data_IF_489636165516
#
_entry.id   IF_489636165516
#
_cell.length_a   1.000
_cell.length_b   1.000
_cell.length_c   1.000
_cell.angle_alpha   90.00
_cell.angle_beta   90.00
_cell.angle_gamma   90.00
#
_symmetry.space_group_name_H-M   'P 1'
#
loop_
_entity.id
_entity.type
_entity.pdbx_description
1 polymer ?
#
# COMPACT_ATOMS: atom_id res chain seq x y z
N UNK A 1 39.62 -43.90 -37.89
CA UNK A 1 41.32 -44.22 -38.48
C UNK A 1 42.15 -43.32 -37.51
N UNK A 2 43.25 -44.24 -37.46
CA UNK A 2 44.43 -43.82 -36.45
C UNK A 2 44.54 -42.74 -35.07
N UNK A 3 45.17 -43.69 -34.01
CA UNK A 3 45.50 -42.64 -32.99
C UNK A 3 46.36 -41.51 -32.97
N UNK A 4 46.38 -40.56 -31.74
CA UNK A 4 47.43 -40.15 -30.99
C UNK A 4 47.07 -38.99 -30.44
N UNK A 5 46.81 -39.07 -28.67
CA UNK A 5 47.45 -39.60 -27.56
C UNK A 5 48.83 -38.73 -27.37
N UNK A 6 48.87 -37.89 -26.88
CA UNK A 6 50.24 -37.35 -25.46
C UNK A 6 49.83 -37.48 -24.18
N UNK A 7 50.00 -38.52 -23.50
CA UNK A 7 50.15 -37.74 -21.81
C UNK A 7 51.79 -37.55 -21.84
N UNK A 8 51.89 -36.02 -20.98
CA UNK A 8 53.25 -36.46 -20.05
C UNK A 8 52.90 -36.04 -18.76
N UNK A 9 53.78 -36.68 -17.73
CA UNK A 9 53.60 -36.78 -16.30
C UNK A 9 54.81 -36.39 -15.47
N UNK A 10 54.53 -36.16 -14.06
CA UNK A 10 56.20 -36.23 -13.50
C UNK A 10 56.94 -34.90 -13.64
N UNK A 11 56.83 -34.34 -11.73
CA UNK A 11 57.97 -33.15 -12.33
C UNK A 11 57.81 -32.30 -10.46
N UNK A 12 57.91 -33.11 -9.34
CA UNK A 12 58.19 -32.62 -7.93
C UNK A 12 59.25 -31.99 -7.76
N UNK A 13 58.62 -30.35 -7.32
CA UNK A 13 59.87 -29.62 -6.54
C UNK A 13 59.01 -29.32 -5.64
N UNK A 14 59.69 -29.42 -4.02
CA UNK A 14 59.44 -28.89 -2.92
C UNK A 14 59.77 -27.56 -2.58
N UNK A 15 59.72 -26.67 -2.38
CA UNK A 15 60.51 -25.36 -1.38
C UNK A 15 59.42 -24.81 -0.75
N UNK A 16 59.45 -25.47 0.78
CA UNK A 16 59.30 -24.23 1.43
C UNK A 16 58.96 -22.43 1.75
N UNK A 17 57.94 -21.82 1.83
CA UNK A 17 58.60 -20.44 2.10
C UNK A 17 57.22 -20.12 2.69
N UNK A 18 57.22 -19.68 3.78
CA UNK A 18 56.40 -18.61 4.42
C UNK A 18 55.13 -18.06 3.89
N UNK A 19 53.88 -18.81 4.48
CA UNK A 19 52.48 -17.73 4.18
C UNK A 19 51.78 -17.06 4.89
N UNK A 20 52.06 -15.40 3.70
CA UNK A 20 51.34 -14.45 4.20
C UNK A 20 49.80 -14.66 3.77
N UNK A 21 48.71 -14.91 4.72
CA UNK A 21 47.33 -15.24 4.68
C UNK A 21 46.58 -14.25 3.52
N UNK A 22 47.12 -14.60 2.07
CA UNK A 22 46.13 -14.35 1.18
C UNK A 22 44.46 -14.75 1.07
N UNK A 23 43.64 -13.55 1.20
CA UNK A 23 42.24 -14.43 1.38
C UNK A 23 41.71 -15.33 -0.29
N UNK A 24 41.55 -16.20 -0.30
CA UNK A 24 41.10 -17.18 -2.05
C UNK A 24 40.78 -15.98 -2.49
N UNK A 25 40.69 -16.15 -3.59
CA UNK A 25 40.08 -15.08 -4.80
C UNK A 25 38.90 -16.77 -5.45
N UNK A 26 37.84 -16.59 -4.94
CA UNK A 26 37.25 -17.62 -5.63
C UNK A 26 36.97 -17.55 -6.99
N UNK A 27 38.12 -17.79 -8.05
CA UNK A 27 38.30 -17.73 -9.67
C UNK A 27 36.89 -18.96 -9.88
N UNK A 28 35.52 -18.23 -10.14
CA UNK A 28 34.74 -19.12 -11.28
C UNK A 28 34.79 -18.86 -12.52
N UNK A 29 34.25 -19.51 -13.60
CA UNK A 29 34.84 -18.71 -14.87
C UNK A 29 33.64 -18.51 -15.36
N UNK A 30 34.03 -17.40 -16.16
CA UNK A 30 32.42 -16.38 -16.66
C UNK A 30 32.00 -17.34 -17.75
N UNK A 31 32.08 -18.76 -17.91
CA UNK A 31 31.28 -19.34 -18.83
C UNK A 31 30.24 -20.01 -18.36
N UNK A 32 30.45 -20.71 -16.98
CA UNK A 32 29.08 -21.34 -16.16
C UNK A 32 27.98 -20.10 -15.09
N UNK A 33 28.01 -19.00 -16.17
CA UNK A 33 26.47 -18.26 -15.74
C UNK A 33 25.57 -19.12 -16.37
N UNK A 34 24.47 -19.61 -15.60
CA UNK A 34 23.49 -19.99 -16.40
C UNK A 34 22.89 -19.50 -16.77
N UNK A 35 22.44 -19.82 -18.46
CA UNK A 35 22.25 -19.05 -19.08
C UNK A 35 20.71 -18.10 -19.53
N UNK A 36 20.31 -16.97 -18.59
CA UNK A 36 19.20 -16.41 -18.41
C UNK A 36 17.97 -16.54 -19.12
N UNK A 37 17.46 -17.54 -18.83
CA UNK A 37 16.31 -17.79 -19.37
C UNK A 37 15.51 -16.99 -19.91
N UNK A 38 15.43 -16.16 -20.96
CA UNK A 38 14.54 -14.79 -21.53
C UNK A 38 13.16 -14.26 -21.01
N UNK A 39 12.50 -16.40 -20.59
CA UNK A 39 10.99 -16.01 -20.27
C UNK A 39 11.06 -16.18 -19.29
N UNK A 40 11.73 -15.95 -18.09
CA UNK A 40 11.94 -15.79 -16.84
C UNK A 40 12.07 -14.54 -16.21
N UNK A 41 12.69 -13.32 -17.19
CA UNK A 41 13.37 -11.84 -16.83
C UNK A 41 14.06 -11.86 -15.99
N UNK A 42 14.10 -11.04 -15.01
CA UNK A 42 14.79 -10.83 -13.88
C UNK A 42 14.71 -10.83 -12.67
N UNK A 43 13.24 -10.78 -12.75
CA UNK A 43 12.54 -10.80 -11.83
C UNK A 43 11.59 -12.09 -11.25
N UNK A 44 11.43 -12.29 -9.60
CA UNK A 44 11.28 -14.14 -8.95
C UNK A 44 9.56 -14.14 -9.78
N UNK A 45 9.28 -15.21 -10.01
CA UNK A 45 8.12 -15.69 -10.00
C UNK A 45 7.35 -16.13 -8.72
N UNK A 46 6.09 -16.31 -8.96
CA UNK A 46 5.20 -16.31 -7.91
C UNK A 46 5.60 -17.52 -7.30
N UNK A 47 6.04 -18.69 -7.53
CA UNK A 47 6.40 -19.82 -7.04
C UNK A 47 8.04 -19.58 -6.03
N UNK A 48 9.07 -18.57 -7.38
CA UNK A 48 10.07 -18.18 -6.09
C UNK A 48 9.79 -17.32 -4.90
N UNK A 49 9.08 -15.99 -5.22
CA UNK A 49 8.59 -15.37 -3.94
C UNK A 49 7.69 -16.15 -3.24
N UNK A 50 6.75 -17.55 -3.43
CA UNK A 50 6.64 -18.11 -2.24
C UNK A 50 7.54 -18.95 -1.47
N UNK A 51 8.75 -20.09 -1.98
CA UNK A 51 9.43 -20.43 -1.70
C UNK A 51 10.25 -19.30 -0.79
N UNK A 52 10.84 -18.19 -0.78
CA UNK A 52 11.67 -17.96 -0.53
C UNK A 52 10.77 -17.00 0.73
N UNK A 53 9.88 -16.78 0.46
CA UNK A 53 8.80 -16.51 2.25
C UNK A 53 8.64 -17.63 2.75
N UNK A 54 8.00 -18.79 2.55
CA UNK A 54 8.59 -20.03 2.88
C UNK A 54 9.41 -20.17 3.50
N UNK A 55 10.74 -19.95 3.22
CA UNK A 55 11.96 -20.33 3.73
C UNK A 55 12.57 -19.37 5.24
N UNK A 56 12.43 -17.84 5.07
CA UNK A 56 12.55 -16.90 5.77
C UNK A 56 11.19 -17.13 6.76
N UNK A 57 10.11 -17.94 6.89
CA UNK A 57 9.03 -18.30 8.14
C UNK A 57 10.10 -19.68 8.73
N UNK A 58 10.43 -20.29 7.81
CA UNK A 58 11.38 -21.43 8.67
C UNK A 58 12.76 -21.51 9.28
N UNK A 59 13.42 -19.98 9.07
CA UNK A 59 14.80 -19.87 9.16
C UNK A 59 14.66 -18.90 10.51
N UNK A 60 13.62 -18.30 10.79
CA UNK A 60 13.67 -17.00 11.94
C UNK A 60 11.85 -16.94 12.78
N UNK A 61 11.92 -17.21 13.89
CA UNK A 61 10.86 -17.10 14.70
C UNK A 61 9.78 -15.60 15.02
N UNK A 62 11.02 -14.63 14.08
CA UNK A 62 10.52 -13.69 14.07
C UNK A 62 9.21 -12.98 12.99
N UNK A 63 9.01 -14.00 12.13
CA UNK A 63 8.36 -13.84 11.07
C UNK A 63 7.19 -14.67 11.42
N UNK A 64 5.66 -14.24 10.93
CA UNK A 64 4.74 -14.81 10.61
C UNK A 64 3.95 -14.61 9.37
N UNK A 65 4.19 -15.78 8.60
CA UNK A 65 3.73 -15.57 7.05
C UNK A 65 2.16 -16.44 7.30
N UNK A 66 1.41 -15.34 6.31
CA UNK A 66 -0.28 -16.20 6.51
C UNK A 66 -0.39 -15.60 4.88
N UNK A 67 -0.98 -16.87 4.26
CA UNK A 67 -2.05 -16.68 3.07
C UNK A 67 -3.57 -16.10 3.30
N UNK A 68 -3.59 -14.83 2.84
CA UNK A 68 -4.43 -13.82 3.16
C UNK A 68 -5.94 -13.72 1.74
N UNK A 69 -5.06 -14.29 0.71
CA UNK A 69 -5.81 -14.31 -0.29
C UNK A 69 -5.48 -15.23 -1.69
N UNK A 70 -6.55 -15.02 -2.23
CA UNK A 70 -5.32 -15.53 -3.93
C UNK A 70 -5.96 -14.61 -4.72
N UNK A 71 -5.19 -14.95 -6.05
CA UNK A 71 -5.32 -13.93 -7.07
C UNK A 71 -6.64 -14.90 -8.29
N UNK A 72 -7.07 -14.20 -8.88
CA UNK A 72 -8.57 -14.16 -9.22
C UNK A 72 -8.07 -15.53 -10.45
N UNK A 73 -7.05 -15.03 -11.45
CA UNK A 73 -7.15 -16.24 -12.42
C UNK A 73 -6.42 -17.04 -12.11
N UNK A 74 -5.23 -16.93 -11.87
CA UNK A 74 -3.95 -17.90 -11.61
C UNK A 74 -4.22 -18.83 -10.69
N UNK A 75 -4.98 -18.76 -9.57
CA UNK A 75 -5.35 -19.03 -7.97
C UNK A 75 -3.93 -19.20 -7.39
N UNK A 76 -2.59 -17.90 -7.54
CA UNK A 76 -1.62 -18.16 -7.06
C UNK A 76 -1.69 -17.23 -5.65
N UNK A 77 -0.72 -17.74 -4.61
CA UNK A 77 -1.13 -17.57 -3.14
C UNK A 77 -0.59 -15.77 -2.94
N UNK A 78 -1.61 -14.80 -2.19
CA UNK A 78 -1.18 -13.64 -1.91
C UNK A 78 -0.65 -13.87 -0.15
N UNK A 79 0.29 -13.34 0.00
CA UNK A 79 1.30 -13.97 1.40
C UNK A 79 1.06 -11.92 2.07
N UNK A 80 0.80 -12.43 2.94
CA UNK A 80 0.89 -11.46 4.32
C UNK A 80 2.04 -11.99 5.38
N UNK A 81 2.87 -10.94 5.46
CA UNK A 81 4.04 -11.10 6.54
C UNK A 81 4.31 -10.41 7.49
N UNK A 82 4.61 -10.35 8.59
CA UNK A 82 4.25 -9.46 9.87
C UNK A 82 5.54 -10.47 10.69
N UNK A 83 5.93 -9.00 11.55
CA UNK A 83 7.36 -8.93 12.33
C UNK A 83 7.48 -7.52 13.19
N UNK A 84 8.29 -7.38 14.18
CA UNK A 84 8.08 -6.75 15.19
C UNK A 84 7.17 -6.81 15.90
N UNK A 85 7.52 -5.98 17.30
CA UNK A 85 6.73 -6.29 18.11
C UNK A 85 6.17 -4.34 18.94
N UNK A 86 6.86 -3.36 18.18
CA UNK A 86 6.94 -2.07 19.05
C UNK A 86 5.51 -1.39 18.49
N UNK A 87 5.00 0.04 19.07
CA UNK A 87 3.66 0.02 19.36
C UNK A 87 3.43 1.05 18.26
N UNK A 88 4.23 1.43 16.87
CA UNK A 88 3.89 1.94 15.68
C UNK A 88 3.71 1.12 14.59
N UNK A 89 2.21 1.02 14.20
CA UNK A 89 1.56 -0.06 13.12
C UNK A 89 1.81 0.43 11.97
N UNK A 90 2.67 -0.14 11.27
CA UNK A 90 3.12 -0.40 9.55
C UNK A 90 2.47 -0.97 8.60
N UNK A 91 1.47 -0.78 7.38
CA UNK A 91 1.57 -1.49 6.42
C UNK A 91 1.83 -1.79 5.43
N UNK A 92 2.63 -2.42 4.64
CA UNK A 92 3.06 -2.15 3.51
C UNK A 92 2.52 -3.21 2.41
N UNK A 93 2.11 -2.35 1.20
CA UNK A 93 1.51 -3.42 -0.14
C UNK A 93 2.38 -2.74 -1.26
N UNK A 94 3.10 -4.12 -1.66
CA UNK A 94 3.75 -3.47 -3.25
C UNK A 94 3.37 -4.51 -4.36
N UNK A 95 3.64 -4.17 -5.71
CA UNK A 95 3.71 -4.78 -6.62
C UNK A 95 1.84 -4.73 -7.02
N UNK A 96 1.01 -3.77 -6.10
CA UNK A 96 -0.29 -3.77 -6.91
C UNK A 96 -0.73 -3.68 -8.02
N UNK A 97 0.40 -2.50 -8.90
CA UNK A 97 0.46 -2.82 -10.45
C UNK A 97 1.27 -4.07 -10.93
N UNK A 98 0.92 -5.15 -11.46
CA UNK A 98 1.94 -6.45 -12.13
C UNK A 98 3.21 -5.66 -12.37
N UNK A 99 3.69 -4.88 -13.19
CA UNK A 99 4.36 -4.34 -14.00
C UNK A 99 5.49 -3.69 -12.80
N UNK A 100 5.14 -3.75 -11.85
CA UNK A 100 6.07 -2.92 -10.67
C UNK A 100 6.96 -3.69 -9.53
N UNK A 101 7.52 -4.61 -10.42
CA UNK A 101 8.17 -6.16 -9.17
C UNK A 101 9.22 -5.64 -8.64
N UNK A 102 10.12 -4.43 -8.78
CA UNK A 102 10.99 -3.85 -7.90
C UNK A 102 10.51 -3.41 -6.37
N UNK A 103 9.80 -3.47 -6.01
CA UNK A 103 8.77 -3.27 -4.62
C UNK A 103 8.93 -4.62 -4.11
N UNK A 104 9.31 -5.49 -4.86
CA UNK A 104 8.40 -7.17 -4.29
C UNK A 104 9.75 -7.64 -3.82
N UNK A 105 10.99 -7.39 -4.26
CA UNK A 105 12.77 -7.48 -4.63
C UNK A 105 12.82 -7.07 -3.12
N UNK A 106 12.85 -5.76 -3.09
CA UNK A 106 13.08 -4.98 -2.06
C UNK A 106 12.21 -5.75 -0.90
N UNK A 107 11.02 -5.60 -0.55
CA UNK A 107 10.49 -6.68 0.20
C UNK A 107 10.99 -7.57 0.75
N UNK A 108 11.50 -8.13 0.12
CA UNK A 108 12.23 -9.83 0.28
C UNK A 108 13.62 -9.73 0.46
N UNK A 109 14.77 -8.43 0.14
CA UNK A 109 15.44 -8.43 1.22
C UNK A 109 15.52 -7.30 2.11
N UNK A 110 14.64 -6.77 2.65
CA UNK A 110 14.40 -6.10 3.78
C UNK A 110 13.87 -7.42 5.28
N UNK A 111 12.92 -8.31 4.36
CA UNK A 111 12.35 -9.07 5.09
C UNK A 111 13.60 -9.94 5.83
N UNK A 112 14.37 -10.33 4.82
CA UNK A 112 15.34 -11.01 5.36
C UNK A 112 16.52 -10.69 6.06
N UNK A 113 17.11 -9.18 6.21
CA UNK A 113 17.71 -8.33 6.55
C UNK A 113 17.06 -8.35 8.27
N UNK A 114 15.65 -7.84 8.47
CA UNK A 114 15.35 -8.01 9.62
C UNK A 114 14.93 -8.89 10.76
N UNK A 115 14.67 -10.31 9.81
CA UNK A 115 14.06 -11.74 10.05
C UNK A 115 15.75 -12.21 10.68
N UNK A 116 16.83 -11.80 9.77
CA UNK A 116 18.32 -12.66 10.35
C UNK A 116 19.16 -11.50 11.22
N UNK A 117 18.56 -10.83 10.67
CA UNK A 117 19.90 -9.36 11.20
C UNK A 117 20.18 -8.83 12.29
N UNK A 118 20.76 -8.92 13.60
CA UNK A 118 21.11 -9.12 14.79
C UNK A 118 21.57 -7.67 15.01
N UNK A 119 21.97 -6.81 14.13
CA UNK A 119 22.24 -4.65 14.77
C UNK A 119 21.27 -4.44 15.08
N UNK A 120 22.47 -3.14 16.28
CA UNK A 120 21.17 -2.79 17.32
C UNK A 120 19.89 -1.73 16.23
N UNK A 121 20.49 -1.44 15.00
CA UNK A 121 19.49 -1.22 13.71
C UNK A 121 17.88 -1.75 13.87
N UNK A 122 18.60 -3.03 13.83
CA UNK A 122 17.46 -4.29 13.33
C UNK A 122 16.92 -4.29 14.70
N UNK A 123 17.21 -4.44 15.50
CA UNK A 123 16.62 -4.70 17.09
C UNK A 123 15.51 -3.57 16.98
N UNK A 124 16.44 -2.15 17.54
CA UNK A 124 15.68 -0.78 17.75
C UNK A 124 14.50 -0.85 16.29
N UNK A 125 14.26 -0.90 15.15
CA UNK A 125 13.29 -1.19 14.01
C UNK A 125 12.28 -2.30 14.75
N UNK A 126 12.65 -3.10 14.94
CA UNK A 126 11.40 -4.40 15.63
C UNK A 126 11.02 -4.26 16.99
N UNK A 127 11.67 -3.38 18.03
CA UNK A 127 11.47 -2.67 19.06
C UNK A 127 10.40 -1.61 18.92
N UNK A 128 10.15 -0.87 18.25
CA UNK A 128 9.73 0.57 18.16
C UNK A 128 8.28 0.33 16.58
N UNK A 129 8.45 -0.94 16.02
CA UNK A 129 7.38 -0.86 14.98
C UNK A 129 7.26 -2.15 14.80
N UNK A 130 5.63 -2.47 14.23
CA UNK A 130 5.08 -3.98 14.44
C UNK A 130 4.72 -3.60 12.98
N UNK A 131 5.25 -4.33 11.78
CA UNK A 131 5.32 -4.30 10.25
C UNK A 131 4.52 -5.45 9.74
N UNK A 132 3.79 -5.28 8.78
CA UNK A 132 2.96 -5.99 7.94
C UNK A 132 2.97 -5.46 6.37
N UNK A 133 3.79 -6.41 6.08
CA UNK A 133 3.88 -6.25 4.15
C UNK A 133 2.99 -7.32 3.66
N UNK A 134 2.54 -6.59 2.10
CA UNK A 134 1.89 -7.71 1.28
C UNK A 134 3.00 -7.65 0.59
N UNK A 135 4.00 -8.33 0.07
CA UNK A 135 5.53 -8.94 -0.76
C UNK A 135 4.81 -8.91 -1.89
N UNK A 136 3.89 -9.13 -3.02
CA UNK A 136 3.32 -9.17 -4.18
C UNK A 136 1.86 -9.09 -4.08
N UNK A 137 1.02 -7.99 -4.19
CA UNK A 137 -0.16 -8.08 -4.16
C UNK A 137 -0.73 -8.56 -5.83
N UNK A 138 -0.43 -7.98 -6.61
CA UNK A 138 -1.23 -8.74 -8.07
C UNK A 138 -0.04 -9.96 -8.74
N UNK A 139 -0.06 -10.98 -7.90
CA UNK A 139 0.60 -12.14 -8.64
C UNK A 139 -0.06 -12.68 -10.24
N UNK A 140 -1.00 -12.01 -10.65
CA UNK A 140 -1.63 -12.11 -11.80
C UNK A 140 -0.90 -11.86 -13.26
N UNK A 141 -0.75 -10.34 -12.63
CA UNK A 141 -0.05 -8.94 -13.51
C UNK A 141 1.28 -9.10 -13.54
N UNK A 142 1.83 -9.73 -12.38
CA UNK A 142 3.41 -10.38 -12.18
C UNK A 142 4.01 -11.37 -13.10
N UNK A 143 2.98 -12.29 -13.57
CA UNK A 143 2.85 -13.52 -14.23
C UNK A 143 1.65 -13.48 -15.56
N UNK A 144 1.57 -12.36 -15.97
CA UNK A 144 1.07 -12.36 -17.65
C UNK A 144 1.89 -12.29 -18.28
N UNK A 145 1.69 -13.15 -19.29
CA UNK A 145 2.84 -13.86 -20.37
C UNK A 145 1.92 -13.79 -22.00
N UNK A 146 2.47 -13.90 -22.77
CA UNK A 146 1.69 -13.84 -24.06
C UNK A 146 2.49 -14.15 -25.47
N UNK A 147 2.29 -14.75 -26.34
CA UNK A 147 2.98 -15.30 -27.66
C UNK A 147 3.23 -13.73 -28.44
N UNK A 148 4.44 -13.12 -28.29
CA UNK A 148 4.78 -11.76 -28.55
C UNK A 148 5.18 -12.32 -30.26
N UNK A 149 5.89 -13.19 -30.36
CA UNK A 149 6.83 -13.61 -31.68
C UNK A 149 5.67 -14.10 -32.59
N UNK A 150 4.78 -15.32 -31.95
CA UNK A 150 3.97 -15.89 -33.01
C UNK A 150 4.80 -17.11 -33.13
N UNK A 151 5.59 -17.46 -32.61
CA UNK A 151 6.19 -18.75 -32.24
C UNK A 151 5.71 -20.09 -31.66
N UNK A 152 4.68 -19.79 -30.97
CA UNK A 152 3.91 -20.83 -29.91
C UNK A 152 4.48 -20.80 -28.87
N UNK A 153 5.47 -19.86 -28.10
CA UNK A 153 6.03 -19.92 -27.33
C UNK A 153 5.63 -18.31 -26.19
N UNK A 154 5.18 -18.50 -25.09
CA UNK A 154 4.52 -16.98 -24.09
C UNK A 154 5.70 -16.70 -23.88
N UNK A 155 6.18 -15.31 -23.86
CA UNK A 155 7.20 -14.49 -23.30
C UNK A 155 6.55 -13.82 -22.09
N UNK A 156 7.22 -13.57 -20.78
CA UNK A 156 6.32 -13.02 -19.70
C UNK A 156 6.56 -11.47 -19.17
N UNK A 157 6.05 -10.91 -20.44
CA UNK A 157 6.19 -9.70 -20.53
C UNK A 157 5.40 -8.62 -19.08
N UNK A 158 4.71 -9.55 -18.07
CA UNK A 158 3.54 -8.49 -16.98
C UNK A 158 2.65 -7.71 -17.61
N UNK A 159 2.02 -7.07 -16.66
CA UNK A 159 1.08 -6.07 -16.75
C UNK A 159 0.97 -5.70 -15.63
N UNK A 160 -0.10 -4.09 -15.77
CA UNK A 160 -0.20 -3.36 -14.74
C UNK A 160 -1.96 -3.92 -13.59
N UNK A 161 -2.67 -4.58 -14.61
CA UNK A 161 -3.70 -5.09 -14.41
C UNK A 161 -3.80 -6.64 -13.04
N UNK A 162 -4.74 -7.06 -12.98
CA UNK A 162 -5.07 -7.91 -12.50
C UNK A 162 -5.47 -8.97 -13.80
N UNK A 163 -6.00 -10.16 -13.91
CA UNK A 163 -6.68 -11.06 -15.07
C UNK A 163 -8.02 -11.39 -14.39
N UNK A 164 -8.43 -10.54 -13.81
CA UNK A 164 -10.18 -10.87 -13.36
C UNK A 164 -10.80 -10.33 -14.63
N UNK A 165 -11.43 -10.65 -15.50
CA UNK A 165 -12.77 -9.80 -16.82
C UNK A 165 -13.74 -9.73 -15.32
N UNK A 166 -14.17 -8.61 -15.62
CA UNK A 166 -15.88 -7.92 -15.37
C UNK A 166 -16.91 -8.95 -15.96
N UNK A 167 -17.65 -8.75 -14.83
CA UNK A 167 -18.77 -10.43 -15.22
C UNK A 167 -19.69 -9.13 -15.04
N UNK A 168 -21.05 -9.32 -15.95
CA UNK A 168 -22.65 -8.83 -15.58
C UNK A 168 -23.28 -9.54 -14.18
N UNK A 169 -23.10 -8.35 -13.70
CA UNK A 169 -24.06 -8.57 -11.91
C UNK A 169 -22.35 -8.11 -10.78
N UNK A 170 -21.38 -8.46 -11.11
CA UNK A 170 -20.24 -7.53 -10.38
C UNK A 170 -20.87 -6.37 -9.43
N UNK A 171 -21.29 -5.32 -10.91
CA UNK A 171 -21.97 -4.24 -10.54
C UNK A 171 -22.64 -3.67 -11.83
N UNK A 172 -23.29 -2.87 -11.89
CA UNK A 172 -24.30 -2.06 -12.50
C UNK A 172 -23.67 -1.92 -14.03
N UNK A 173 -22.36 -1.44 -13.96
CA UNK A 173 -21.98 -1.15 -15.00
C UNK A 173 -20.17 -1.30 -14.93
N UNK A 174 -19.52 -1.54 -16.48
CA UNK A 174 -17.89 -2.19 -16.04
C UNK A 174 -17.38 -0.77 -15.66
N UNK A 175 -16.64 -0.99 -14.57
CA UNK A 175 -16.36 0.22 -14.13
C UNK A 175 -14.88 1.00 -15.03
N UNK A 176 -15.00 1.98 -15.20
CA UNK A 176 -13.34 2.82 -16.06
C UNK A 176 -11.89 1.86 -15.46
N UNK A 177 -11.89 1.23 -14.71
CA UNK A 177 -10.83 0.83 -14.23
C UNK A 177 -10.34 -0.87 -14.34
N UNK A 178 -11.47 -1.05 -15.13
CA UNK A 178 -11.08 -2.25 -15.67
C UNK A 178 -11.12 -2.43 -17.41
N UNK A 179 -10.06 -2.18 -18.15
CA UNK A 179 -9.76 -2.12 -19.06
C UNK A 179 -8.44 -3.25 -19.49
N UNK A 180 -7.86 -2.98 -20.82
CA UNK A 180 -6.73 -3.50 -21.44
C UNK A 180 -7.51 -4.99 -22.20
N UNK A 181 -6.30 -5.93 -22.98
CA UNK A 181 -6.77 -6.83 -23.62
C UNK A 181 -5.79 -8.47 -23.49
N UNK A 182 -6.22 -9.28 -22.78
CA UNK A 182 -7.93 -9.41 -22.09
C UNK A 182 -7.96 -8.35 -20.85
N UNK A 183 -9.02 -8.09 -20.74
CA UNK A 183 -9.58 -6.96 -19.88
C UNK A 183 -9.04 -7.18 -18.01
N UNK A 184 -8.56 -6.74 -17.40
CA UNK A 184 -8.62 -6.29 -16.00
C UNK A 184 -8.44 -5.09 -15.19
N UNK A 185 -8.48 -5.25 -14.07
CA UNK A 185 -8.31 -4.34 -13.14
C UNK A 185 -7.13 -3.34 -12.86
N UNK A 186 -6.87 -2.20 -12.80
CA UNK A 186 -6.19 -1.20 -12.05
C UNK A 186 -6.64 -1.19 -10.95
N UNK A 187 -6.01 -2.42 -9.60
CA UNK A 187 -6.08 -2.60 -8.31
C UNK A 187 -6.16 -1.23 -7.60
N UNK A 188 -5.30 -0.11 -7.50
CA UNK A 188 -5.46 0.88 -7.22
C UNK A 188 -6.14 1.53 -7.41
N UNK A 189 -7.27 1.70 -8.45
CA UNK A 189 -8.58 2.64 -7.90
C UNK A 189 -9.90 1.52 -7.39
N UNK A 190 -9.77 -0.02 -7.60
CA UNK A 190 -10.58 -0.54 -7.09
C UNK A 190 -10.73 -0.55 -5.45
N UNK A 191 -9.97 -0.17 -4.20
CA UNK A 191 -10.64 0.34 -2.92
C UNK A 191 -11.33 0.81 -2.87
N UNK A 192 -12.91 0.81 -1.64
CA UNK A 192 -13.50 1.75 -1.60
C UNK A 192 -13.29 1.81 0.14
N UNK A 193 -13.39 3.50 0.13
CA UNK A 193 -13.21 3.81 1.70
C UNK A 193 -13.89 3.24 2.92
N UNK A 194 -15.13 3.02 2.44
CA UNK A 194 -15.72 1.85 3.23
C UNK A 194 -16.06 0.21 3.08
N UNK A 195 -15.23 -0.13 3.69
CA UNK A 195 -14.91 -1.82 3.83
C UNK A 195 -16.83 -2.69 3.81
N UNK A 196 -17.89 -1.59 4.50
CA UNK A 196 -19.12 -2.94 4.41
C UNK A 196 -19.61 -2.32 3.24
N UNK A 197 -19.46 -1.69 1.95
CA UNK A 197 -19.84 -1.41 0.69
C UNK A 197 -20.42 -2.65 0.04
N UNK A 198 -21.09 -3.06 -0.50
CA UNK A 198 -21.50 -3.61 -1.30
C UNK A 198 -22.28 -3.58 -3.22
N UNK A 199 -21.40 -3.45 -4.16
CA UNK A 199 -21.55 -2.89 -5.36
C UNK A 199 -22.66 -3.83 -5.78
N UNK A 200 -23.20 -4.98 -5.43
CA UNK A 200 -24.09 -5.50 -6.08
C UNK A 200 -25.30 -5.22 -6.33
N UNK A 201 -25.66 -5.73 -7.73
CA UNK A 201 -26.67 -4.84 -8.45
C UNK A 201 -28.33 -4.54 -7.71
N UNK A 202 -28.37 -3.50 -6.81
CA UNK A 202 -29.86 -3.25 -5.80
C UNK A 202 -29.41 -3.46 -4.69
N UNK A 203 -28.13 -3.75 -4.11
CA UNK A 203 -27.78 -4.13 -2.55
C UNK A 203 -27.38 -2.20 -2.23
N UNK A 204 -25.86 -1.92 -2.52
CA UNK A 204 -25.77 -0.55 -2.22
C UNK A 204 -25.81 0.40 -3.39
N UNK A 205 -26.43 -0.15 -4.39
CA UNK A 205 -26.44 0.19 -5.84
C UNK A 205 -27.14 1.41 -6.04
N UNK A 206 -26.99 2.56 -5.80
CA UNK A 206 -28.28 3.88 -6.19
C UNK A 206 -27.82 4.60 -8.04
N UNK A 207 -28.45 4.15 -8.61
CA UNK A 207 -28.12 4.99 -10.14
C UNK A 207 -27.91 6.07 -9.84
N UNK A 208 -27.90 7.10 -9.19
CA UNK A 208 -27.83 8.43 -9.22
C UNK A 208 -26.38 8.45 -8.81
N UNK A 209 -25.76 7.70 -8.72
CA UNK A 209 -24.30 7.82 -7.95
C UNK A 209 -23.18 7.61 -9.08
N UNK A 210 -23.94 7.01 -10.23
CA UNK A 210 -23.28 6.26 -11.56
C UNK A 210 -22.91 7.40 -12.63
N UNK A 211 -21.57 7.93 -13.14
CA UNK A 211 -21.30 8.78 -13.61
C UNK A 211 -20.85 8.34 -15.24
N UNK A 212 -21.29 8.19 -16.39
CA UNK A 212 -20.86 7.73 -17.74
C UNK A 212 -19.98 8.84 -18.02
N UNK A 213 -18.65 8.89 -18.64
CA UNK A 213 -17.84 10.42 -19.59
C UNK A 213 -17.50 9.35 -20.90
N UNK A 214 -18.07 9.73 -22.03
CA UNK A 214 -17.21 9.62 -23.27
C UNK A 214 -15.87 9.39 -23.62
N UNK A 215 -15.35 8.60 -23.69
CA UNK A 215 -13.96 8.37 -24.34
C UNK A 215 -13.36 7.69 -25.13
N UNK A 216 -12.12 7.94 -25.35
CA UNK A 216 -11.67 7.17 -26.95
C UNK A 216 -11.67 5.70 -26.85
N UNK A 217 -12.57 5.04 -26.83
CA UNK A 217 -12.97 3.72 -27.03
C UNK A 217 -14.44 3.34 -26.76
N UNK A 218 -15.17 3.96 -25.75
CA UNK A 218 -16.70 4.12 -25.72
C UNK A 218 -16.92 4.87 -24.21
N UNK A 219 -18.43 4.48 -24.04
CA UNK A 219 -19.18 4.79 -22.36
C UNK A 219 -17.52 4.49 -21.42
N UNK A 220 -17.19 5.15 -20.58
CA UNK A 220 -16.65 4.97 -19.25
C UNK A 220 -17.19 5.27 -18.05
N UNK A 221 -17.37 4.21 -17.03
CA UNK A 221 -18.10 4.26 -15.94
C UNK A 221 -17.81 4.56 -14.34
N UNK A 222 -17.86 5.45 -13.92
CA UNK A 222 -17.48 5.95 -12.77
C UNK A 222 -18.56 5.98 -11.49
N UNK A 223 -17.91 5.60 -10.29
CA UNK A 223 -19.02 5.57 -8.80
C UNK A 223 -18.11 6.55 -8.38
N UNK A 224 -19.29 7.99 -7.87
CA UNK A 224 -19.07 9.35 -7.60
C UNK A 224 -19.93 9.24 -5.94
N UNK A 225 -19.59 8.79 -4.98
CA UNK A 225 -20.14 8.01 -4.13
C UNK A 225 -20.44 8.80 -2.87
N UNK A 226 -21.66 9.40 -2.75
CA UNK A 226 -22.02 10.84 -1.36
C UNK A 226 -21.51 9.38 -0.03
N UNK A 227 -20.35 10.88 0.54
CA UNK A 227 -19.83 10.39 2.09
C UNK A 227 -19.79 11.83 2.70
N UNK A 228 -20.78 11.55 3.91
CA UNK A 228 -20.96 12.57 4.94
C UNK A 228 -21.46 13.84 4.12
N UNK A 229 -20.92 14.81 3.82
CA UNK A 229 -20.64 16.07 3.17
C UNK A 229 -20.15 16.56 1.83
N UNK A 230 -19.06 15.26 1.36
CA UNK A 230 -19.11 15.57 0.66
C UNK A 230 -19.29 14.12 -0.67
N UNK A 231 -18.79 14.49 -1.82
CA UNK A 231 -18.74 12.93 -2.53
C UNK A 231 -17.48 12.61 -3.16
N UNK A 232 -17.34 11.37 -3.26
CA UNK A 232 -15.86 10.70 -3.56
C UNK A 232 -16.12 10.53 -5.12
N UNK A 233 -15.69 10.74 -6.07
CA UNK A 233 -15.06 10.75 -7.33
C UNK A 233 -14.59 9.67 -7.83
N UNK A 234 -14.88 8.75 -8.78
CA UNK A 234 -14.16 7.47 -8.68
C UNK A 234 -13.89 6.54 -7.75
N UNK A 235 -14.87 6.18 -7.19
CA UNK A 235 -14.55 4.93 -5.90
C UNK A 235 -14.57 3.89 -6.26
N UNK A 236 -12.97 3.58 -6.18
CA UNK A 236 -13.45 1.97 -6.41
C UNK A 236 -15.15 0.99 -5.42
N UNK A 237 -15.07 -0.07 -6.10
CA UNK A 237 -15.65 -0.69 -5.74
C UNK A 237 -15.44 -2.04 -4.79
N UNK A 238 -14.14 -2.40 -5.07
CA UNK A 238 -13.80 -3.79 -3.93
C UNK A 238 -13.90 -4.98 -4.97
N UNK A 239 -13.79 -4.61 -5.81
CA UNK A 239 -14.35 -6.09 -7.07
C UNK A 239 -13.26 -6.86 -6.85
N UNK A 240 -12.21 -7.09 -6.48
CA UNK A 240 -11.36 -7.89 -6.48
C UNK A 240 -11.02 -8.80 -5.42
N UNK A 241 -10.53 -9.98 -5.58
CA UNK A 241 -10.03 -10.53 -4.67
C UNK A 241 -9.05 -10.84 -3.99
N UNK A 242 -7.89 -9.98 -4.75
CA UNK A 242 -7.12 -9.25 -4.56
C UNK A 242 -6.88 -7.98 -3.54
N UNK A 243 -7.72 -7.51 -3.62
CA UNK A 243 -8.32 -5.94 -3.15
C UNK A 243 -8.84 -6.51 -1.85
N UNK A 244 -9.84 -6.94 -2.21
CA UNK A 244 -10.65 -7.77 -1.21
C UNK A 244 -9.71 -8.49 0.31
N UNK A 245 -8.60 -9.30 0.30
CA UNK A 245 -8.17 -9.62 0.94
C UNK A 245 -6.85 -8.91 1.51
N UNK A 246 -6.20 -7.72 0.72
CA UNK A 246 -5.75 -6.45 1.02
C UNK A 246 -6.70 -5.57 2.03
N UNK A 247 -7.41 -5.44 1.38
CA UNK A 247 -8.47 -4.78 2.51
C UNK A 247 -8.54 -5.07 3.58
N UNK A 248 -8.62 -6.39 4.34
CA UNK A 248 -8.70 -7.55 5.63
C UNK A 248 -7.92 -7.49 5.88
N UNK A 249 -6.45 -7.66 5.35
CA UNK A 249 -5.21 -7.55 5.90
C UNK A 249 -5.19 -5.82 6.64
N UNK A 250 -5.23 -4.93 5.92
CA UNK A 250 -5.29 -4.00 6.86
C UNK A 250 -6.30 -3.75 8.06
N UNK A 251 -6.96 -3.72 7.58
CA UNK A 251 -8.56 -3.75 8.46
C UNK A 251 -7.98 -4.41 9.91
N UNK A 252 -7.32 -5.54 9.88
CA UNK A 252 -7.00 -6.61 10.71
C UNK A 252 -5.62 -5.79 11.62
N UNK A 253 -4.78 -5.04 10.75
CA UNK A 253 -3.26 -4.59 11.41
C UNK A 253 -3.99 -3.19 12.07
N UNK A 254 -5.14 -2.40 11.47
CA UNK A 254 -5.43 -0.76 12.32
C UNK A 254 -3.81 0.13 12.24
N UNK A 255 -3.49 0.28 11.20
CA UNK A 255 -2.56 0.65 11.07
C UNK A 255 -1.89 2.59 11.43
N UNK A 256 -0.98 2.92 12.02
CA UNK A 256 -0.67 4.14 11.98
C UNK A 256 -0.17 5.03 10.87
N UNK A 257 0.27 4.15 9.59
CA UNK A 257 1.00 4.18 8.88
C UNK A 257 0.75 3.18 7.53
N UNK A 258 0.02 3.61 6.45
CA UNK A 258 0.08 2.65 5.10
C UNK A 258 0.73 3.12 4.16
N UNK A 259 1.57 2.21 3.29
CA UNK A 259 2.63 2.88 2.29
C UNK A 259 1.89 1.74 0.87
N UNK A 260 1.76 2.44 0.44
CA UNK A 260 1.90 1.74 -1.02
C UNK A 260 3.20 2.16 -2.01
N UNK A 261 3.74 1.31 -2.30
CA UNK A 261 4.79 1.37 -2.88
C UNK A 261 4.77 1.13 -4.45
N UNK A 262 5.10 1.85 -5.10
CA UNK A 262 5.19 2.18 -6.29
C UNK A 262 6.52 2.56 -7.49
N UNK A 263 6.57 2.43 -8.53
CA UNK A 263 7.62 2.66 -9.38
C UNK A 263 6.86 2.60 -11.25
N UNK A 264 7.67 3.85 -11.55
CA UNK A 264 7.50 3.32 -13.09
C UNK A 264 7.48 2.27 -13.74
N UNK A 265 7.26 1.64 -14.59
CA UNK A 265 7.03 0.48 -15.28
C UNK A 265 8.73 0.07 -16.04
N UNK A 266 9.54 -0.59 -15.67
CA UNK A 266 10.38 -0.82 -16.78
C UNK A 266 10.59 -2.00 -17.33
N UNK A 267 10.11 -1.39 -18.84
CA UNK A 267 9.83 -2.17 -19.96
C UNK A 267 10.49 -3.77 -19.90
N UNK A 268 10.06 -4.53 -20.06
CA UNK A 268 10.64 -6.14 -19.83
C UNK A 268 11.08 -6.65 -21.51
N UNK A 269 10.56 -6.08 -22.58
CA UNK A 269 11.12 -6.19 -23.27
C UNK A 269 11.72 -4.40 -24.06
N UNK A 270 13.05 -4.29 -24.41
CA UNK A 270 13.74 -3.43 -24.49
C UNK A 270 13.14 -2.69 -26.03
N UNK A 271 13.20 -1.14 -25.81
CA UNK A 271 13.18 -0.66 -27.33
C UNK A 271 14.14 -0.85 -27.91
N UNK A 272 14.13 -0.91 -29.07
CA UNK A 272 14.84 -0.66 -30.15
C UNK A 272 15.16 1.04 -30.54
N UNK A 273 14.74 1.52 -29.96
CA UNK A 273 14.82 3.29 -30.21
C UNK A 273 15.78 4.04 -29.23
N UNK A 274 17.17 4.18 -29.62
CA UNK A 274 18.39 5.15 -29.02
C UNK A 274 18.14 6.19 -28.93
N UNK A 275 16.67 6.63 -28.83
CA UNK A 275 16.34 8.30 -28.19
C UNK A 275 15.44 8.00 -26.82
N UNK A 276 15.39 6.38 -26.44
CA UNK A 276 14.98 6.28 -24.84
C UNK A 276 15.60 6.92 -23.82
N UNK A 277 16.22 8.01 -23.48
CA UNK A 277 17.29 8.91 -22.26
C UNK A 277 16.60 7.47 -21.01
N UNK A 278 17.79 7.09 -20.56
CA UNK A 278 17.40 6.43 -19.63
C UNK A 278 16.66 6.82 -18.40
N UNK A 279 15.38 6.73 -18.29
CA UNK A 279 13.96 7.14 -17.59
C UNK A 279 14.79 7.08 -16.33
N UNK A 280 14.93 8.51 -15.77
CA UNK A 280 15.53 9.03 -14.25
C UNK A 280 14.59 8.01 -13.40
N UNK A 281 14.34 7.01 -12.88
CA UNK A 281 13.95 6.45 -11.81
C UNK A 281 13.08 7.38 -10.86
N UNK A 282 11.85 7.36 -11.05
CA UNK A 282 11.16 8.72 -9.90
C UNK A 282 11.02 8.11 -9.19
N UNK A 283 12.12 8.62 -7.41
CA UNK A 283 11.62 7.83 -5.90
C UNK A 283 10.93 8.54 -5.71
N UNK A 284 9.39 9.15 -5.34
CA UNK A 284 9.24 9.99 -4.45
C UNK A 284 8.26 8.91 -3.43
N UNK A 285 7.94 10.25 -2.19
CA UNK A 285 6.63 10.03 -1.18
C UNK A 285 5.24 10.72 -1.32
N UNK A 286 4.79 10.49 -1.30
CA UNK A 286 2.85 11.26 -1.72
C UNK A 286 2.06 10.98 -0.61
N UNK A 287 2.48 12.36 0.16
CA UNK A 287 1.75 11.90 1.73
C UNK A 287 0.14 12.59 0.88
N UNK A 288 -0.70 11.95 1.97
CA UNK A 288 -2.27 12.41 1.84
C UNK A 288 -2.55 13.38 3.59
N UNK A 289 -3.29 14.41 2.91
CA UNK A 289 -3.29 15.64 3.89
C UNK A 289 -4.92 15.84 3.65
N UNK A 290 -5.84 16.32 5.09
CA UNK A 290 -7.01 16.91 4.84
C UNK A 290 -7.26 18.41 4.74
N UNK A 291 -8.25 18.69 4.95
CA UNK A 291 -8.97 20.26 4.97
C UNK A 291 -8.11 21.13 5.97
N UNK A 292 -7.57 20.50 7.05
CA UNK A 292 -6.55 21.30 7.87
C UNK A 292 -4.88 21.75 7.53
N UNK A 293 -4.72 21.34 6.01
CA UNK A 293 -3.67 21.57 5.51
C UNK A 293 -4.08 22.30 3.93
N UNK A 294 -4.88 22.37 3.51
CA UNK A 294 -5.79 22.85 1.83
C UNK A 294 -5.17 24.06 1.62
N UNK A 295 -4.89 25.20 2.13
CA UNK A 295 -3.91 26.47 1.95
C UNK A 295 -2.69 25.64 1.38
N UNK A 296 -1.86 24.38 1.85
CA UNK A 296 -0.68 23.78 1.30
C UNK A 296 -0.30 23.22 0.22
N UNK A 297 -2.05 22.30 -0.09
CA UNK A 297 -2.25 22.32 -1.71
C UNK A 297 -1.73 22.37 -2.33
N UNK A 298 -0.14 22.18 -3.01
CA UNK A 298 0.38 22.64 -4.21
C UNK A 298 -0.45 22.88 -5.90
N UNK A 299 -1.44 22.13 -5.97
CA UNK A 299 -2.54 22.36 -6.93
C UNK A 299 -4.16 22.69 -6.73
N UNK A 300 -4.20 23.28 -5.39
CA UNK A 300 -5.50 23.72 -5.11
C UNK A 300 -6.08 24.42 -5.94
N UNK A 301 -7.52 23.89 -6.93
CA UNK A 301 -8.21 24.83 -7.53
C UNK A 301 -9.12 25.50 -6.51
N UNK A 302 -9.35 27.03 -6.22
CA UNK A 302 -9.90 27.68 -5.30
C UNK A 302 -11.30 27.77 -5.67
N UNK A 303 -11.99 27.45 -7.11
CA UNK A 303 -13.11 27.00 -7.40
C UNK A 303 -13.58 25.74 -7.55
N UNK A 304 -13.08 25.03 -7.09
CA UNK A 304 -12.73 23.19 -7.14
C UNK A 304 -13.76 22.64 -5.62
N UNK A 305 -14.85 21.54 -5.92
CA UNK A 305 -14.76 21.40 -4.29
C UNK A 305 -13.95 21.12 -3.74
N UNK A 306 -13.67 21.08 -2.13
CA UNK A 306 -12.74 20.52 -1.24
C UNK A 306 -11.73 18.84 -1.44
N UNK A 307 -12.95 17.85 -1.57
CA UNK A 307 -12.50 16.54 -1.58
C UNK A 307 -11.54 16.33 -3.33
N UNK A 308 -11.91 17.56 -4.06
CA UNK A 308 -10.72 17.26 -5.36
C UNK A 308 -9.60 17.91 -4.79
N UNK A 309 -9.49 18.60 -3.91
CA UNK A 309 -8.16 19.06 -3.56
C UNK A 309 -7.46 18.88 -2.44
N UNK A 310 -8.21 18.14 -1.33
CA UNK A 310 -7.22 16.97 -0.25
C UNK A 310 -8.27 16.16 -0.10
N UNK A 311 -7.68 15.71 1.01
CA UNK A 311 -8.32 14.36 1.60
C UNK A 311 -9.84 14.62 2.63
N UNK A 312 -10.72 14.59 2.31
CA UNK A 312 -11.87 15.48 3.79
C UNK A 312 -11.64 14.71 4.93
N UNK A 313 -11.81 13.57 4.53
CA UNK A 313 -11.94 12.07 5.55
C UNK A 313 -10.97 11.69 6.68
N UNK A 314 -9.86 12.34 6.38
CA UNK A 314 -8.84 12.49 7.14
C UNK A 314 -8.23 14.02 7.76
N UNK A 315 -8.87 13.77 9.32
CA UNK A 315 -8.10 14.70 10.60
C UNK A 315 -6.36 15.11 10.19
N UNK A 316 -6.34 16.27 11.06
CA UNK A 316 -5.46 17.26 10.94
C UNK A 316 -3.74 16.37 11.83
N UNK A 317 -4.86 15.31 12.66
CA UNK A 317 -3.22 14.85 13.31
C UNK A 317 -2.76 13.18 12.12
N UNK A 318 -3.60 12.69 11.77
CA UNK A 318 -3.84 12.05 10.39
C UNK A 318 -2.68 12.78 9.24
N UNK A 319 -3.02 13.79 9.00
CA UNK A 319 -2.62 14.97 7.90
C UNK A 319 -1.25 14.85 8.30
N UNK A 320 -0.72 15.81 9.54
CA UNK A 320 0.61 15.88 10.18
C UNK A 320 1.46 14.85 9.97
N UNK A 321 0.76 13.21 10.54
CA UNK A 321 1.79 12.30 10.69
C UNK A 321 2.22 11.85 9.56
N UNK A 322 1.50 11.82 8.10
CA UNK A 322 1.69 11.74 6.66
C UNK A 322 2.84 12.29 6.07
N UNK A 323 2.70 13.82 6.48
CA UNK A 323 3.27 15.30 6.25
C UNK A 323 4.82 14.73 6.76
N UNK A 324 5.07 14.18 7.72
CA UNK A 324 6.20 13.93 8.67
C UNK A 324 7.05 12.78 8.20
N UNK A 325 5.88 11.78 7.66
CA UNK A 325 6.88 10.86 7.23
C UNK A 325 7.52 11.13 5.77
N UNK A 326 6.81 11.87 5.09
CA UNK A 326 7.25 12.51 3.63
C UNK A 326 8.59 13.35 4.24
N UNK A 327 8.66 14.23 4.94
CA UNK A 327 9.87 14.75 5.59
C UNK A 327 10.79 14.08 6.07
N UNK A 328 10.54 13.04 7.20
CA UNK A 328 11.64 11.58 7.43
C UNK A 328 12.49 10.72 6.43
N UNK A 329 11.32 10.96 5.34
CA UNK A 329 11.77 10.35 3.62
C UNK A 329 13.09 11.10 2.98
N UNK A 330 12.41 12.55 3.22
CA UNK A 330 13.72 13.79 2.54
C UNK A 330 14.71 13.86 3.72
N UNK A 331 14.54 13.74 4.85
CA UNK A 331 15.63 13.25 6.07
C UNK A 331 16.55 12.42 5.65
N UNK A 332 16.28 11.34 5.41
CA UNK A 332 17.14 9.94 5.53
C UNK A 332 17.64 10.05 4.19
N UNK A 333 16.98 10.77 3.01
CA UNK A 333 17.88 10.47 1.41
C UNK A 333 19.31 11.67 2.20
N UNK A 334 18.58 12.61 2.81
CA UNK A 334 20.16 13.79 2.48
C UNK A 334 21.30 13.38 3.71
N UNK A 335 21.06 12.19 3.84
CA UNK A 335 22.33 11.55 4.79
C UNK A 335 23.35 10.65 4.38
N UNK A 336 22.31 9.78 2.69
CA UNK A 336 23.32 8.92 2.10
C UNK A 336 24.33 9.49 1.01
N UNK A 337 25.59 8.58 0.76
CA UNK A 337 26.49 8.59 -0.38
C UNK A 337 25.35 9.30 -1.66
N UNK A 338 25.28 10.18 -2.31
CA UNK A 338 24.67 10.19 -3.11
C UNK A 338 25.03 9.86 -4.79
N UNK A 339 26.55 8.83 -4.89
CA UNK A 339 27.01 8.24 -6.27
C UNK A 339 26.18 6.93 -6.62
N UNK A 340 25.55 6.41 -5.59
CA UNK A 340 24.71 5.33 -5.85
C UNK A 340 23.44 5.89 -6.59
N UNK A 341 22.63 6.68 -6.34
CA UNK A 341 21.53 7.29 -6.76
C UNK A 341 21.25 8.49 -8.05
N UNK A 342 22.17 8.95 -8.53
CA UNK A 342 22.00 10.22 -9.45
C UNK A 342 21.56 9.90 -10.64
N UNK A 343 21.02 8.77 -10.92
CA UNK A 343 20.21 8.65 -11.99
C UNK A 343 18.96 8.59 -11.65
N UNK A 344 18.19 8.60 -10.01
CA UNK A 344 17.16 8.83 -9.78
C UNK A 344 16.87 10.39 -9.68
N UNK A 345 15.59 10.59 -10.17
CA UNK A 345 15.35 11.89 -9.83
C UNK A 345 13.77 11.96 -8.70
N UNK A 346 14.50 12.80 -7.91
CA UNK A 346 13.73 13.21 -6.42
C UNK A 346 13.38 14.47 -6.41
N UNK A 347 11.59 14.61 -5.66
CA UNK A 347 10.53 14.78 -5.68
C UNK A 347 9.97 14.87 -4.27
N UNK A 348 9.46 15.27 -3.46
CA UNK A 348 7.98 15.41 -2.75
C UNK A 348 7.09 15.44 -4.29
N UNK A 349 6.29 14.08 -4.24
CA UNK A 349 5.03 13.97 -5.65
C UNK A 349 3.97 14.07 -4.57
N UNK A 350 2.67 14.67 -5.52
CA UNK A 350 0.99 14.74 -5.09
C UNK A 350 0.46 13.64 -4.57
N UNK A 351 0.00 13.82 -3.91
CA UNK A 351 -1.12 12.42 -3.53
C UNK A 351 -2.23 12.25 -4.89
N UNK A 352 -1.36 11.03 -4.91
CA UNK A 352 -2.23 10.12 -6.18
C UNK A 352 -3.52 9.62 -5.34
N UNK A 353 -4.51 9.69 -5.29
CA UNK A 353 -5.84 8.84 -4.67
C UNK A 353 -5.72 7.22 -5.21
N UNK A 354 -6.47 6.43 -4.89
CA UNK A 354 -6.82 5.22 -4.51
C UNK A 354 -5.99 4.34 -3.25
N UNK A 355 -4.90 5.04 -2.74
CA UNK A 355 -4.52 3.93 -2.06
C UNK A 355 -4.75 3.76 -0.23
N UNK A 356 -5.59 5.01 0.21
CA UNK A 356 -5.74 5.05 1.52
C UNK A 356 -7.48 4.90 2.52
N UNK A 357 -7.63 3.44 2.81
CA UNK A 357 -8.64 3.30 3.70
C UNK A 357 -8.42 3.75 5.52
N UNK A 358 -9.18 4.66 5.87
CA UNK A 358 -9.27 5.59 7.18
C UNK A 358 -10.10 5.70 7.94
N UNK A 359 -10.65 4.62 8.61
CA UNK A 359 -11.26 4.92 10.10
C UNK A 359 -13.11 5.48 10.26
N UNK A 360 -13.49 5.67 8.99
CA UNK A 360 -15.06 5.92 8.97
C UNK A 360 -15.80 5.24 10.32
N UNK A 361 -15.43 4.27 10.93
CA UNK A 361 -15.55 3.77 11.81
C UNK A 361 -15.88 3.99 13.40
N UNK A 362 -15.55 5.16 13.46
CA UNK A 362 -15.44 5.84 15.06
C UNK A 362 -17.05 6.33 14.94
N UNK A 363 -17.38 7.14 13.90
CA UNK A 363 -19.11 7.43 13.96
C UNK A 363 -20.31 5.69 14.14
N UNK A 364 -19.54 4.55 12.92
CA UNK A 364 -20.60 3.90 12.91
C UNK A 364 -20.64 2.43 13.94
N UNK A 365 -19.84 2.65 14.85
CA UNK A 365 -20.14 1.80 16.17
C UNK A 365 -21.06 2.32 16.97
N UNK A 366 -20.57 3.77 17.15
CA UNK A 366 -21.69 4.38 18.39
C UNK A 366 -23.02 4.30 17.28
N UNK A 367 -23.29 4.46 16.44
CA UNK A 367 -24.64 3.91 15.57
C UNK A 367 -25.27 2.22 15.68
N UNK A 368 -24.34 1.64 15.14
CA UNK A 368 -24.52 0.29 15.59
C UNK A 368 -24.87 -0.10 17.27
N UNK A 369 -24.26 0.18 18.18
CA UNK A 369 -24.38 -0.14 19.76
C UNK A 369 -25.96 0.74 19.57
N UNK A 370 -26.18 1.61 19.63
CA UNK A 370 -27.30 2.27 19.70
C UNK A 370 -28.73 1.50 19.04
N UNK A 371 -28.43 1.08 17.42
CA UNK A 371 -29.57 0.64 16.86
C UNK A 371 -29.92 -0.84 17.69
N UNK A 372 -28.79 -1.40 17.88
CA UNK A 372 -28.78 -2.81 18.27
C UNK A 372 -29.68 -2.50 19.87
N UNK A 373 -29.29 -1.82 20.34
CA UNK A 373 -29.47 -1.28 21.94
C UNK A 373 -31.44 -0.68 21.89
N UNK A 374 -31.91 0.30 20.81
CA UNK A 374 -33.15 -0.31 20.65
C UNK A 374 -33.67 -1.09 19.89
N UNK A 375 -33.37 -1.91 19.53
CA UNK A 375 -33.65 -3.04 18.60
C UNK A 375 -33.79 -4.14 20.26
N UNK A 376 -32.82 -4.52 21.09
CA UNK A 376 -33.08 -5.10 21.94
C UNK A 376 -34.33 -4.19 23.07
N UNK A 377 -34.36 -3.52 23.28
CA UNK A 377 -35.77 -2.60 24.27
C UNK A 377 -36.80 -3.08 23.82
N UNK A 378 -37.00 -2.83 22.49
CA UNK A 378 -38.80 -3.12 21.80
C UNK A 378 -38.76 -4.47 21.66
N UNK A 379 -38.21 -5.69 21.50
CA UNK A 379 -37.91 -7.00 21.55
C UNK A 379 -37.96 -7.48 22.87
N UNK A 380 -37.72 -6.60 23.69
CA UNK A 380 -37.86 -6.95 25.39
C UNK A 380 -39.39 -6.79 25.93
N UNK A 381 -40.08 -5.82 25.12
CA UNK A 381 -41.58 -5.31 25.83
C UNK A 381 -42.79 -6.34 25.62
N UNK A 382 -42.62 -7.54 24.59
CA UNK A 382 -43.63 -8.17 24.32
C UNK A 382 -43.88 -9.51 24.86
N UNK A 383 -43.08 -9.75 26.19
CA UNK A 383 -43.44 -10.96 26.77
C UNK A 383 -43.25 -10.40 28.96
N UNK A 384 -44.05 -10.12 29.44
CA UNK A 384 -44.25 -10.87 30.48
C UNK A 384 -45.72 -10.22 30.35
N UNK A 385 -47.24 -10.82 30.64
CA UNK A 385 -48.07 -10.54 31.04
C UNK A 385 -48.67 -11.89 31.98
N UNK A 386 -48.44 -12.02 33.41
CA UNK A 386 -49.65 -12.69 34.12
C UNK A 386 -49.08 -11.88 35.58
N UNK A 387 -49.79 -11.64 36.44
CA UNK A 387 -50.09 -11.23 37.33
C UNK A 387 -49.39 -11.28 39.02
N UNK A 388 -48.83 -10.50 39.52
CA UNK A 388 -47.94 -10.84 40.98
C UNK A 388 -48.89 -10.60 42.24
N UNK A 389 -49.56 -11.26 43.30
CA UNK A 389 -50.36 -10.51 44.39
C UNK A 389 -49.83 -9.03 44.99
N UNK A 390 -50.91 -8.92 45.59
CA UNK A 390 -50.67 -7.43 46.90
C UNK A 390 -50.10 -7.80 47.97
N UNK A 391 -49.22 -6.96 48.11
CA UNK A 391 -48.65 -6.90 49.67
C UNK A 391 -48.14 -5.01 49.82
N UNK A 392 -48.36 -4.64 50.82
CA UNK A 392 -48.32 -3.55 51.57
C UNK A 392 -46.75 -3.17 52.25
N UNK A 393 -46.31 -1.77 52.37
CA UNK A 393 -44.86 -1.24 52.44
C UNK A 393 -44.68 -0.96 53.61
N UNK A 394 -43.16 -1.08 53.61
CA UNK A 394 -42.39 0.09 54.87
C UNK A 394 -41.03 0.27 54.01
N UNK A 395 -40.79 2.14 53.82
CA UNK A 395 -40.56 2.98 54.96
C UNK A 395 -39.17 2.96 55.02
N UNK A 396 -38.23 3.99 54.30
CA UNK A 396 -37.61 4.68 54.77
C UNK A 396 -36.50 5.56 54.11
N UNK A 397 -35.94 6.79 55.04
CA UNK A 397 -35.23 8.03 54.84
C UNK A 397 -33.99 7.62 53.81
N UNK A 398 -33.24 8.35 53.21
CA UNK A 398 -33.02 10.18 53.10
C UNK A 398 -31.91 10.84 52.47
N UNK A 399 -31.98 11.99 52.29
CA UNK A 399 -30.92 12.88 52.45
C UNK A 399 -29.75 13.12 51.78
N UNK A 400 -28.81 13.83 51.38
CA UNK A 400 -29.21 15.18 50.70
C UNK A 400 -27.94 16.29 51.19
N UNK A 401 -27.33 17.39 50.14
CA UNK A 401 -25.99 18.16 49.77
C UNK A 401 -24.77 17.24 50.17
N UNK A 402 -23.80 17.89 49.26
CA UNK A 402 -23.67 19.83 48.86
C UNK A 402 -22.22 20.42 49.06
N UNK A 403 -22.11 21.23 47.79
CA UNK A 403 -21.55 22.40 48.06
C UNK A 403 -19.60 21.87 48.03
N UNK A 404 -18.41 21.95 47.42
CA UNK A 404 -18.94 23.85 46.26
C UNK A 404 -17.33 24.45 46.04
N UNK A 405 -17.19 25.54 45.42
CA UNK A 405 -16.03 26.56 44.93
C UNK A 405 -14.70 26.38 44.44
N UNK A 406 -14.65 26.79 43.99
CA UNK A 406 -12.99 27.35 43.61
C UNK A 406 -12.80 27.87 42.40
N UNK A 407 -11.51 28.99 42.12
CA UNK A 407 -11.17 30.15 41.70
C UNK A 407 -10.03 31.04 42.06
N UNK A 408 -9.31 31.45 41.78
CA UNK A 408 -8.58 32.19 40.66
C UNK A 408 -7.35 31.72 39.70
N UNK A 409 -6.89 32.43 38.53
CA UNK A 409 -6.17 33.43 38.79
C UNK A 409 -5.93 34.05 36.83
N UNK A 410 -5.55 34.87 36.45
CA UNK A 410 -4.47 35.25 35.61
C UNK A 410 -3.33 36.13 36.05
N UNK A 411 -2.48 36.26 34.74
CA UNK A 411 -1.56 37.93 34.84
C UNK A 411 -1.64 38.21 33.43
N UNK A 412 -2.49 38.75 32.19
CA UNK A 412 -2.17 39.94 32.28
C UNK A 412 -0.51 40.41 30.92
N UNK A 413 -0.62 40.52 29.67
CA UNK A 413 -0.48 41.63 28.68
C UNK A 413 0.90 41.74 28.33
N UNK A 414 1.32 41.53 26.39
CA UNK A 414 1.58 42.74 26.19
C UNK A 414 1.64 42.36 24.24
N UNK A 415 1.84 42.97 23.29
CA UNK A 415 1.26 44.08 23.27
C UNK A 415 2.24 44.66 22.19
N UNK A 416 2.10 45.07 20.93
CA UNK A 416 2.77 45.53 19.57
C UNK A 416 2.65 45.12 18.18
N UNK A 417 2.20 46.90 17.53
CA UNK A 417 1.79 46.61 16.37
C UNK A 417 3.10 47.39 15.38
N UNK A 418 3.55 46.55 14.26
CA UNK A 418 4.09 47.62 13.22
C UNK A 418 3.56 46.30 11.31
N UNK A 419 2.90 47.03 10.50
CA UNK A 419 2.87 48.16 9.81
C UNK A 419 3.60 47.28 8.48
N UNK A 420 3.04 47.86 7.39
CA UNK A 420 3.48 47.34 6.01
C UNK A 420 4.75 48.14 5.41
N UNK A 421 5.43 47.38 4.56
CA UNK A 421 5.78 47.77 3.30
C UNK A 421 5.39 46.78 2.18
N UNK A 422 5.17 47.68 1.02
CA UNK A 422 4.83 47.22 -0.06
C UNK A 422 5.79 47.63 -0.94
N UNK A 423 5.82 46.71 -2.13
CA UNK A 423 6.85 46.80 -3.34
C UNK A 423 7.72 45.85 -4.33
N UNK A 424 7.00 45.52 -5.47
CA UNK A 424 7.00 44.53 -6.13
C UNK A 424 7.83 45.50 -7.71
N UNK A 425 8.06 44.55 -8.59
CA UNK A 425 8.41 44.67 -9.58
C UNK A 425 8.90 43.71 -10.91
N UNK A 426 8.24 42.30 -11.17
CA UNK A 426 8.14 42.52 -12.72
C UNK A 426 9.08 40.74 -12.99
N UNK A 427 9.02 40.27 -13.66
CA UNK A 427 9.79 39.02 -14.69
C UNK A 427 10.46 39.26 -15.47
N UNK A 428 11.43 37.81 -15.72
CA UNK A 428 12.27 37.80 -17.52
C UNK A 428 12.08 37.12 -18.10
N UNK A 429 11.61 36.35 -19.12
CA UNK A 429 11.57 35.38 -20.13
C UNK A 429 13.18 35.01 -20.29
N UNK A 430 13.63 33.42 -20.54
CA UNK A 430 14.27 33.09 -21.71
C UNK A 430 14.73 31.55 -21.72
#
# INVERSE_FOLDING_TARGET
MKRRMFLRSLGVAATAGLSAGSVPAVGQSPEDEDAVGLDAGPYRTNEQVTEELKLLNRMSDRITLTEIGRSSYRNDPIWEVKLGTGGTNVHVINQIHGDEPTGTEVSLLLLRQLSQGTSPEVEAILENLSLTFVPRANPDGAMYAEDTTGDGHEQRISRRQNTQPWCEGDSRYEPYYNYGTPAGYDMNRDFNIDPEFDPTPGVDDDPDWWRAEEADGGTEWYMDQPREDHVLRGSGLRLTEEVRAITDSFLRADPDYAISHHHQNLATVPSEDEDDELQRSLLSTMPVYGPAYEEQAPFADPDAPLADNVNPFIDAETSARSLRLNQLVGEALADQPWDAFDTVTRYGYFPIWGGLLRRALSAHRRRRDAVRGLRTVQSGQERILRPLPRGEPDRLHGDVHGAGRGRPTQPRRRGGVLRDAAGGAEPRER
#
